data_IF_302353479625
#
_entry.id   IF_302353479625
#
_cell.length_a   1.000
_cell.length_b   1.000
_cell.length_c   1.000
_cell.angle_alpha   90.00
_cell.angle_beta   90.00
_cell.angle_gamma   90.00
#
_symmetry.space_group_name_H-M   'P 1'
#
loop_
_entity.id
_entity.type
_entity.pdbx_description
1 polymer ?
#
# COMPACT_ATOMS: atom_id res chain seq x y z
N UNK A 1 26.15 -38.13 -41.17
CA UNK A 1 27.83 -37.66 -41.28
C UNK A 1 27.73 -36.45 -42.36
N UNK A 2 28.22 -35.43 -41.58
CA UNK A 2 28.02 -34.54 -40.24
C UNK A 2 28.04 -33.08 -40.78
N UNK A 3 27.15 -32.48 -40.31
CA UNK A 3 27.21 -31.44 -38.85
C UNK A 3 28.62 -30.83 -39.74
N UNK A 4 28.72 -29.63 -39.71
CA UNK A 4 28.43 -28.46 -39.42
C UNK A 4 28.31 -26.88 -39.74
N UNK A 5 26.90 -26.65 -39.11
CA UNK A 5 26.50 -24.96 -39.61
C UNK A 5 26.89 -24.23 -37.86
N UNK A 6 28.00 -23.64 -37.81
CA UNK A 6 28.52 -22.73 -36.86
C UNK A 6 27.47 -21.33 -36.87
N UNK A 7 26.57 -21.48 -36.14
CA UNK A 7 25.74 -20.27 -36.09
C UNK A 7 26.45 -19.67 -34.65
N UNK A 8 26.81 -18.32 -34.77
CA UNK A 8 27.29 -17.20 -33.66
C UNK A 8 26.28 -16.95 -33.17
N UNK A 9 25.90 -17.18 -32.15
CA UNK A 9 24.71 -16.86 -31.37
C UNK A 9 25.36 -15.30 -30.53
N UNK A 10 24.80 -14.24 -30.31
CA UNK A 10 25.30 -12.70 -29.83
C UNK A 10 24.86 -13.04 -28.70
N UNK A 11 25.79 -13.01 -27.29
CA UNK A 11 25.52 -12.04 -26.40
C UNK A 11 25.10 -11.04 -26.01
N UNK A 12 24.00 -11.02 -25.77
CA UNK A 12 23.45 -9.69 -25.79
C UNK A 12 22.92 -9.38 -23.99
N UNK A 13 24.03 -8.82 -23.19
CA UNK A 13 23.89 -8.23 -21.91
C UNK A 13 22.06 -8.48 -21.10
N UNK A 14 22.15 -9.27 -20.21
CA UNK A 14 20.72 -8.97 -19.21
C UNK A 14 21.44 -7.92 -18.52
N UNK A 15 21.48 -6.71 -18.90
CA UNK A 15 21.28 -5.84 -17.52
C UNK A 15 20.02 -4.82 -17.57
N UNK A 16 19.79 -4.74 -16.62
CA UNK A 16 18.91 -4.01 -16.14
C UNK A 16 18.35 -4.42 -15.45
N UNK A 17 18.16 -5.68 -14.49
CA UNK A 17 17.54 -5.66 -13.27
C UNK A 17 17.72 -5.31 -12.28
N UNK A 18 16.77 -3.93 -11.52
CA UNK A 18 17.70 -3.55 -10.57
C UNK A 18 17.47 -1.76 -10.17
N UNK A 19 16.16 -1.25 -10.76
CA UNK A 19 15.63 0.18 -10.54
C UNK A 19 13.69 -0.96 -9.86
N UNK A 20 13.47 -0.41 -8.65
CA UNK A 20 14.24 0.73 -7.37
C UNK A 20 13.25 -0.16 -6.54
N UNK A 21 14.17 -0.36 -5.45
CA UNK A 21 13.60 -0.84 -4.29
C UNK A 21 14.17 0.44 -3.01
N UNK A 22 13.37 1.39 -3.12
CA UNK A 22 14.09 2.46 -2.28
C UNK A 22 13.85 1.93 -0.87
N UNK A 23 15.01 1.64 -0.32
CA UNK A 23 15.56 1.59 0.98
C UNK A 23 15.03 2.26 1.74
N UNK A 24 13.74 1.99 2.34
CA UNK A 24 13.09 2.55 3.78
C UNK A 24 13.95 2.86 4.78
N UNK A 25 14.74 3.95 5.26
CA UNK A 25 15.16 4.48 6.51
C UNK A 25 14.49 4.24 7.27
N UNK A 26 14.20 3.46 8.17
CA UNK A 26 13.08 3.91 9.25
C UNK A 26 14.24 4.15 10.54
N UNK A 27 14.01 5.25 10.14
CA UNK A 27 14.66 6.30 11.70
C UNK A 27 13.68 5.49 12.80
N UNK A 28 13.99 4.75 13.45
CA UNK A 28 13.63 4.03 14.65
C UNK A 28 13.20 5.32 15.64
N UNK A 29 11.93 5.11 16.01
CA UNK A 29 11.25 5.62 17.21
C UNK A 29 9.69 4.57 17.40
N UNK A 30 10.55 3.10 17.52
CA UNK A 30 9.51 2.26 18.26
C UNK A 30 9.56 2.77 19.64
N UNK A 31 8.13 3.19 20.37
CA UNK A 31 7.93 2.94 21.48
C UNK A 31 7.46 4.76 21.91
N UNK A 32 6.59 4.98 21.08
CA UNK A 32 5.71 5.95 22.05
C UNK A 32 4.27 5.92 21.70
N UNK A 33 3.56 5.06 20.83
CA UNK A 33 1.97 5.16 20.45
C UNK A 33 1.39 4.51 21.58
N UNK A 34 1.96 4.04 22.57
CA UNK A 34 0.78 2.82 23.45
C UNK A 34 0.55 3.50 24.85
N UNK A 35 0.88 4.96 24.80
CA UNK A 35 0.49 5.69 26.71
C UNK A 35 0.05 6.83 26.52
N UNK A 36 -0.33 7.61 25.26
CA UNK A 36 -1.38 9.06 25.46
C UNK A 36 -2.62 8.86 25.60
N UNK A 37 -2.92 8.21 26.94
CA UNK A 37 -4.21 8.63 27.40
C UNK A 37 -4.59 10.18 27.40
N UNK A 38 -4.85 11.15 26.06
CA UNK A 38 -5.55 11.97 26.13
C UNK A 38 -7.21 12.28 26.58
N UNK A 39 -7.35 12.66 27.91
CA UNK A 39 -8.10 13.68 28.62
C UNK A 39 -9.08 14.77 27.34
N UNK A 40 -10.00 14.65 26.62
CA UNK A 40 -10.27 15.57 25.81
C UNK A 40 -11.28 15.25 24.94
N UNK A 41 -12.30 15.57 24.51
CA UNK A 41 -13.43 14.73 23.47
C UNK A 41 -12.96 14.52 22.42
N UNK A 42 -12.98 12.95 22.25
CA UNK A 42 -13.66 13.10 20.97
C UNK A 42 -12.97 12.82 19.40
N UNK A 43 -11.73 12.85 19.51
CA UNK A 43 -11.17 11.93 18.05
C UNK A 43 -10.95 10.39 18.94
N UNK A 44 -12.06 9.67 18.29
CA UNK A 44 -12.13 8.40 17.84
C UNK A 44 -11.72 8.05 16.81
N UNK A 45 -10.17 7.52 17.14
CA UNK A 45 -9.50 6.64 15.80
C UNK A 45 -10.34 5.50 15.68
N UNK A 46 -11.32 5.66 14.58
CA UNK A 46 -12.10 4.19 14.69
C UNK A 46 -11.08 3.42 13.69
N UNK A 47 -10.34 2.14 14.05
CA UNK A 47 -9.54 1.63 12.54
C UNK A 47 -10.99 1.39 11.97
N UNK A 48 -10.54 0.90 10.55
CA UNK A 48 -11.73 0.41 9.66
C UNK A 48 -11.54 -1.02 9.57
N UNK A 49 -12.93 -2.14 9.53
CA UNK A 49 -13.10 -3.43 9.39
C UNK A 49 -11.99 -4.06 9.09
N UNK A 50 -11.20 -5.33 10.21
CA UNK A 50 -10.42 -6.08 10.06
C UNK A 50 -9.38 -5.66 9.45
N UNK A 51 -8.63 -4.32 10.41
CA UNK A 51 -7.54 -3.89 10.35
C UNK A 51 -6.57 -4.17 10.69
N UNK A 52 -5.34 -5.12 10.31
CA UNK A 52 -4.15 -5.47 11.04
C UNK A 52 -2.90 -5.12 9.64
N UNK A 53 -2.32 -4.83 10.66
CA UNK A 53 -0.41 -4.44 10.34
C UNK A 53 -0.25 -6.41 9.66
N UNK A 54 0.00 -6.21 8.27
CA UNK A 54 0.54 -7.38 7.79
C UNK A 54 2.42 -7.57 7.67
N UNK A 55 3.05 -6.02 7.52
CA UNK A 55 4.24 -5.76 7.72
C UNK A 55 4.29 -4.71 7.83
N UNK A 56 5.74 -4.06 8.15
CA UNK A 56 6.31 -2.81 8.50
C UNK A 56 5.73 -1.86 7.34
N UNK A 57 5.01 -0.91 7.40
CA UNK A 57 4.72 -0.26 6.60
C UNK A 57 3.64 -0.33 5.75
N UNK A 58 2.88 -2.15 5.74
CA UNK A 58 2.30 -2.49 5.62
C UNK A 58 0.79 -3.06 5.69
N UNK A 59 -0.17 -2.24 5.36
CA UNK A 59 -1.58 -2.92 5.93
C UNK A 59 -2.79 -3.16 5.51
N UNK A 60 -3.66 -3.87 6.09
CA UNK A 60 -4.76 -4.72 5.34
C UNK A 60 -5.89 -3.89 6.54
N UNK A 61 -7.19 -4.11 5.46
CA UNK A 61 -8.47 -4.00 6.21
C UNK A 61 -9.06 -4.29 5.25
N UNK A 62 -11.32 -4.17 5.25
CA UNK A 62 -12.08 -3.82 4.60
C UNK A 62 -11.97 -2.51 4.51
N UNK A 63 -12.93 -2.08 3.37
CA UNK A 63 -13.50 -0.90 3.42
C UNK A 63 -13.71 0.26 4.05
N UNK A 64 -12.93 1.20 4.09
CA UNK A 64 -12.78 2.63 4.78
C UNK A 64 -14.00 3.13 4.59
N UNK A 65 -14.35 3.78 5.56
CA UNK A 65 -15.49 4.74 5.64
C UNK A 65 -15.22 5.95 5.84
N UNK A 66 -16.08 7.07 6.44
CA UNK A 66 -15.25 8.43 6.60
C UNK A 66 -15.21 8.26 8.22
N UNK A 67 -16.36 7.84 8.82
CA UNK A 67 -15.29 7.36 10.34
C UNK A 67 -14.18 7.02 10.51
N UNK A 68 -13.41 6.48 9.89
CA UNK A 68 -12.19 5.79 9.73
C UNK A 68 -10.95 6.98 9.04
N UNK A 69 -11.31 7.69 8.84
CA UNK A 69 -10.46 8.72 7.97
C UNK A 69 -9.54 9.47 8.64
N UNK A 70 -9.64 9.89 10.05
CA UNK A 70 -9.00 10.27 11.40
C UNK A 70 -7.66 8.89 11.21
N UNK A 71 -8.16 7.50 11.81
CA UNK A 71 -7.45 6.60 11.87
C UNK A 71 -6.42 6.46 10.59
N UNK A 72 -7.00 6.72 9.70
CA UNK A 72 -6.17 6.79 8.12
C UNK A 72 -4.86 7.93 8.35
N UNK A 73 -5.54 8.99 8.34
CA UNK A 73 -4.39 10.07 8.34
C UNK A 73 -3.17 9.54 9.42
N UNK A 74 -3.46 9.00 11.03
CA UNK A 74 -1.91 8.24 11.66
C UNK A 74 -0.98 7.63 10.92
N UNK A 75 -1.58 6.95 10.00
CA UNK A 75 -0.52 5.73 9.24
C UNK A 75 -0.03 6.72 8.49
N UNK A 76 -0.07 7.85 7.86
CA UNK A 76 0.68 8.62 6.83
C UNK A 76 0.68 7.67 5.66
N UNK A 77 -0.14 7.25 5.13
CA UNK A 77 -0.73 6.49 3.92
C UNK A 77 0.38 7.16 2.60
N UNK A 78 1.24 6.28 1.82
CA UNK A 78 1.54 6.99 0.32
C UNK A 78 0.38 6.28 -0.60
N UNK A 79 0.01 5.30 -0.27
CA UNK A 79 -0.85 4.23 -1.66
C UNK A 79 -1.56 3.37 -1.25
N UNK A 80 -2.84 3.13 -1.35
CA UNK A 80 -3.58 2.19 -1.41
C UNK A 80 -4.17 1.37 -2.31
N UNK A 81 -3.87 -0.01 -1.68
CA UNK A 81 -4.86 -1.15 -3.34
C UNK A 81 -6.15 -2.00 -2.98
N UNK A 82 -6.86 -0.80 -3.24
CA UNK A 82 -8.25 -1.30 -4.08
C UNK A 82 -8.58 -2.56 -4.96
N UNK A 83 -8.93 -3.28 -4.18
CA UNK A 83 -9.13 -4.50 -4.89
C UNK A 83 -10.56 -5.18 -5.40
N UNK A 84 -11.71 -4.05 -5.21
CA UNK A 84 -12.79 -4.43 -5.59
C UNK A 84 -12.88 -3.88 -7.13
N UNK A 85 -13.87 -4.54 -7.52
CA UNK A 85 -14.44 -4.12 -9.40
C UNK A 85 -14.96 -2.76 -9.48
N UNK A 86 -16.05 -2.62 -8.38
CA UNK A 86 -16.36 -1.41 -8.18
C UNK A 86 -15.47 -0.29 -8.28
N UNK A 87 -16.10 1.49 -8.96
CA UNK A 87 -15.37 2.58 -8.72
C UNK A 87 -15.38 3.03 -7.15
N UNK A 88 -14.14 3.30 -7.06
CA UNK A 88 -13.68 4.32 -5.46
C UNK A 88 -15.06 5.12 -5.73
N UNK A 89 -15.53 5.33 -4.02
CA UNK A 89 -16.40 6.37 -4.10
C UNK A 89 -15.78 7.54 -4.34
N UNK A 90 -16.65 9.14 -4.07
CA UNK A 90 -16.53 10.29 -4.54
C UNK A 90 -15.53 11.07 -2.46
N UNK A 91 -16.27 10.81 -1.96
CA UNK A 91 -15.83 10.80 -0.40
C UNK A 91 -14.56 10.35 -0.11
N UNK A 92 -14.58 8.84 -0.20
CA UNK A 92 -12.67 8.90 -0.46
C UNK A 92 -11.59 9.04 -1.18
N UNK A 93 -12.20 9.38 -2.53
CA UNK A 93 -11.44 9.97 -3.55
C UNK A 93 -10.86 11.25 -3.14
N UNK A 94 -11.77 12.13 -2.21
CA UNK A 94 -11.45 13.45 -2.18
C UNK A 94 -10.50 13.01 -1.22
N UNK A 95 -10.60 12.55 0.15
CA UNK A 95 -9.71 12.16 0.85
C UNK A 95 -8.59 11.63 0.96
N UNK A 96 -7.91 10.90 -0.54
CA UNK A 96 -6.81 10.34 -1.31
C UNK A 96 -6.20 11.45 -1.77
N UNK A 97 -6.56 12.15 -2.57
CA UNK A 97 -6.06 13.61 -3.07
C UNK A 97 -5.62 14.80 -2.21
N UNK A 98 -7.00 15.03 -0.91
CA UNK A 98 -5.96 15.48 -0.22
C UNK A 98 -5.07 15.15 0.72
N UNK A 99 -4.68 13.96 0.90
CA UNK A 99 -3.61 13.58 1.64
C UNK A 99 -2.53 12.64 0.69
N UNK A 100 -2.63 13.32 -0.67
CA UNK A 100 -1.69 12.76 -1.65
C UNK A 100 -1.42 11.53 -1.85
N UNK A 101 -2.42 10.51 -1.59
CA UNK A 101 -2.74 9.05 -1.52
C UNK A 101 -2.74 8.48 -2.71
N UNK A 102 -2.07 7.25 -3.26
CA UNK A 102 -1.69 7.10 -4.95
C UNK A 102 -2.83 5.88 -4.60
N UNK A 103 -4.01 5.63 -5.44
CA UNK A 103 -4.60 4.44 -5.42
C UNK A 103 -4.29 3.86 -6.56
N UNK A 104 -3.96 2.50 -6.59
CA UNK A 104 -3.99 1.52 -7.03
C UNK A 104 -5.38 0.76 -7.07
N UNK A 105 -6.06 0.18 -8.39
CA UNK A 105 -7.33 -0.42 -8.11
C UNK A 105 -6.64 -1.66 -9.37
N UNK A 106 -6.95 -2.61 -8.61
CA UNK A 106 -6.73 -3.87 -9.11
C UNK A 106 -8.12 -4.91 -9.06
N UNK A 107 -9.43 -4.59 -9.65
CA UNK A 107 -10.67 -4.95 -9.48
C UNK A 107 -10.22 -6.63 -9.63
N UNK A 108 -10.61 -7.66 -9.02
CA UNK A 108 -10.80 -8.90 -8.61
C UNK A 108 -12.12 -9.40 -9.04
N UNK A 109 -12.45 -10.59 -9.48
CA UNK A 109 -13.42 -10.88 -9.41
C UNK A 109 -13.77 -11.78 -7.97
N UNK A 110 -14.80 -11.26 -7.38
CA UNK A 110 -15.19 -11.83 -6.03
C UNK A 110 -15.88 -13.50 -5.80
N UNK A 111 -15.56 -14.57 -6.04
CA UNK A 111 -16.24 -15.67 -6.11
C UNK A 111 -16.61 -15.85 -4.43
N UNK A 112 -18.09 -15.99 -4.49
CA UNK A 112 -18.89 -16.00 -2.97
C UNK A 112 -18.88 -17.84 -2.96
#
# INVERSE_FOLDING_TARGET
>A
MGEDTKTKVKESQEEGRQEMWRSIEIVGSVEKWALTVVVGDELNFIPPLNFAMVDNGVFRSGFPHSANFSFLQTLNLRSIIYLCPEPYPEANTEFLKSNEIRLFQFGIEGYK
#
